data_IF_757795814910
#
_entry.id   IF_757795814910
#
_cell.length_a   1.000
_cell.length_b   1.000
_cell.length_c   1.000
_cell.angle_alpha   90.00
_cell.angle_beta   90.00
_cell.angle_gamma   90.00
#
_symmetry.space_group_name_H-M   'P 1'
#
loop_
_entity.id
_entity.type
_entity.pdbx_description
1 polymer ?
#
# COMPACT_ATOMS: atom_id res chain seq x y z
N UNK A 1 -3.10 28.86 47.61
CA UNK A 1 -3.84 27.43 47.74
C UNK A 1 -4.47 27.46 45.90
N UNK A 2 -3.39 27.82 45.29
CA UNK A 2 -4.16 27.92 43.78
C UNK A 2 -3.05 27.62 43.21
N UNK A 3 -1.85 26.93 43.18
CA UNK A 3 -0.74 26.08 43.40
C UNK A 3 -0.74 24.76 42.55
N UNK A 4 -2.25 24.24 42.76
CA UNK A 4 -1.55 22.95 42.87
C UNK A 4 -2.44 21.69 41.31
N UNK A 5 -2.99 22.79 40.96
CA UNK A 5 -4.05 22.39 39.95
C UNK A 5 -3.97 22.91 37.93
N UNK A 6 -2.16 23.25 37.87
CA UNK A 6 -1.56 23.70 36.64
C UNK A 6 -1.14 22.44 36.33
N UNK A 7 -0.50 21.40 36.65
CA UNK A 7 0.23 20.46 36.88
C UNK A 7 -0.76 19.48 36.11
N UNK A 8 -1.21 19.04 35.92
CA UNK A 8 -2.68 18.26 35.41
C UNK A 8 -2.95 18.02 33.90
N UNK A 9 -2.61 19.23 33.09
CA UNK A 9 -3.41 19.67 32.10
C UNK A 9 -2.24 19.42 31.32
N UNK A 10 -1.09 18.92 30.98
CA UNK A 10 0.24 18.55 29.97
C UNK A 10 0.17 17.27 29.89
N UNK A 11 -0.80 16.58 30.28
CA UNK A 11 -0.75 14.97 30.23
C UNK A 11 -1.36 14.12 28.62
N UNK A 12 -1.84 15.17 28.15
CA UNK A 12 -3.10 14.80 27.01
C UNK A 12 -3.01 14.86 25.92
N UNK A 13 -1.76 14.86 25.19
CA UNK A 13 -1.30 15.21 23.95
C UNK A 13 -0.35 14.15 22.84
N UNK A 14 -0.57 12.94 23.43
CA UNK A 14 0.10 11.49 23.30
C UNK A 14 -1.19 10.78 21.79
N UNK A 15 -0.33 11.55 20.68
CA UNK A 15 -1.75 11.42 19.52
C UNK A 15 -0.72 10.13 19.17
N UNK A 16 -1.39 8.76 19.28
CA UNK A 16 -1.12 7.63 18.65
C UNK A 16 -1.14 8.02 17.25
N UNK A 17 0.04 7.75 16.75
CA UNK A 17 0.37 8.08 15.07
C UNK A 17 -0.06 5.69 15.64
N UNK A 18 -1.12 5.45 14.64
CA UNK A 18 -1.70 4.49 14.33
C UNK A 18 -1.23 4.17 13.17
N UNK A 19 0.36 3.56 13.34
CA UNK A 19 0.51 3.11 12.00
C UNK A 19 0.30 1.60 12.42
N UNK A 20 -0.50 1.12 11.06
CA UNK A 20 -1.28 -0.05 10.49
C UNK A 20 -0.14 -0.41 9.43
N UNK A 21 -0.15 -1.82 10.78
CA UNK A 21 1.07 -2.83 10.10
C UNK A 21 0.72 -4.43 9.66
N UNK A 22 0.66 -4.56 8.57
CA UNK A 22 0.83 -6.00 8.37
C UNK A 22 1.85 -6.86 8.06
N UNK A 23 1.40 -8.04 8.29
CA UNK A 23 2.40 -9.48 8.27
C UNK A 23 2.55 -9.74 6.53
N UNK A 24 3.56 -9.73 5.87
CA UNK A 24 3.58 -10.38 4.75
C UNK A 24 4.94 -10.97 4.44
N UNK A 25 4.53 -12.66 4.57
CA UNK A 25 6.07 -13.81 4.95
C UNK A 25 6.88 -13.49 6.23
N UNK A 26 7.79 -12.84 5.75
CA UNK A 26 8.56 -12.57 7.29
C UNK A 26 8.76 -10.86 7.75
N UNK A 27 7.64 -10.16 6.61
CA UNK A 27 8.02 -8.62 7.31
C UNK A 27 7.15 -8.31 7.30
N UNK A 28 7.38 -7.20 8.32
CA UNK A 28 6.55 -6.79 9.08
C UNK A 28 6.02 -5.13 8.62
N UNK A 29 4.91 -5.02 7.52
CA UNK A 29 4.58 -3.70 6.47
C UNK A 29 4.21 -2.68 7.35
N UNK A 30 4.35 -1.93 7.30
CA UNK A 30 3.91 -0.17 8.03
C UNK A 30 3.12 0.39 6.71
N UNK A 31 1.21 0.04 6.43
CA UNK A 31 0.83 1.24 5.19
C UNK A 31 0.59 2.33 5.91
N UNK A 32 1.33 3.17 5.51
CA UNK A 32 0.54 4.56 5.43
C UNK A 32 -0.60 5.39 4.50
N UNK A 33 -1.29 6.13 5.31
CA UNK A 33 -2.39 7.26 4.51
C UNK A 33 -1.81 7.11 2.76
N UNK A 34 -2.78 6.42 1.84
CA UNK A 34 -3.00 6.55 0.88
C UNK A 34 -1.61 5.70 0.12
N UNK A 35 -1.49 4.77 0.62
CA UNK A 35 -0.89 3.83 0.13
C UNK A 35 -1.52 2.03 0.04
N UNK A 36 -1.07 1.45 -1.25
CA UNK A 36 -1.73 0.52 -1.41
C UNK A 36 -0.48 -0.59 -1.12
N UNK A 37 -0.41 -1.80 -0.77
CA UNK A 37 0.30 -3.14 -0.89
C UNK A 37 -0.51 -4.51 -1.66
N UNK A 38 0.19 -4.78 -2.55
CA UNK A 38 0.01 -5.89 -3.51
C UNK A 38 0.92 -6.80 -2.85
N UNK A 39 0.71 -7.65 -2.19
CA UNK A 39 1.55 -9.59 -2.50
C UNK A 39 1.49 -10.08 -3.33
N UNK A 40 2.63 -10.30 -4.18
CA UNK A 40 2.74 -10.61 -5.54
C UNK A 40 3.60 -11.80 -5.42
N UNK A 41 3.22 -13.11 -6.28
CA UNK A 41 3.94 -14.45 -6.33
C UNK A 41 4.53 -13.98 -8.07
N UNK A 42 5.86 -14.80 -7.97
CA UNK A 42 6.60 -14.40 -8.51
C UNK A 42 8.03 -13.74 -9.08
N UNK A 43 7.91 -12.53 -8.43
CA UNK A 43 9.23 -12.24 -7.82
C UNK A 43 10.46 -12.64 -7.49
N UNK A 44 11.35 -12.93 -8.99
CA UNK A 44 12.38 -13.90 -8.38
C UNK A 44 13.68 -12.78 -8.81
N UNK A 45 13.88 -11.88 -9.65
CA UNK A 45 15.23 -11.31 -10.08
C UNK A 45 14.97 -9.49 -10.11
N UNK A 46 15.86 -8.36 -9.83
CA UNK A 46 16.10 -7.23 -10.07
C UNK A 46 15.56 -6.83 -11.51
N UNK A 47 15.53 -7.41 -12.57
CA UNK A 47 15.11 -6.99 -13.37
C UNK A 47 13.56 -6.83 -13.75
N UNK A 48 13.06 -7.84 -13.26
CA UNK A 48 11.51 -8.32 -13.11
C UNK A 48 10.96 -7.17 -12.12
N UNK A 49 11.84 -7.37 -11.27
CA UNK A 49 11.08 -5.58 -10.16
C UNK A 49 11.13 -4.73 -10.58
N UNK A 50 12.05 -4.15 -11.80
CA UNK A 50 12.18 -2.97 -12.41
C UNK A 50 11.26 -3.08 -13.43
N UNK A 51 10.92 -3.98 -13.90
CA UNK A 51 9.66 -4.08 -15.22
C UNK A 51 8.38 -3.49 -14.67
N UNK A 52 7.98 -4.57 -13.38
CA UNK A 52 6.87 -4.02 -12.55
C UNK A 52 6.79 -2.94 -11.88
N UNK A 53 7.93 -2.02 -11.73
CA UNK A 53 8.10 -0.87 -11.09
C UNK A 53 7.58 0.31 -12.17
N UNK A 54 8.04 -0.12 -13.18
CA UNK A 54 7.87 1.01 -14.98
C UNK A 54 6.47 0.76 -14.63
N UNK A 55 6.05 -0.11 -14.85
CA UNK A 55 4.35 -0.59 -15.01
C UNK A 55 3.51 0.03 -14.28
N UNK A 56 3.81 -0.39 -13.20
CA UNK A 56 2.76 0.65 -12.24
C UNK A 56 3.21 2.15 -11.89
N UNK A 57 4.29 2.75 -11.95
CA UNK A 57 4.53 4.04 -12.27
C UNK A 57 3.89 4.94 -13.15
N UNK A 58 3.21 4.00 -14.67
CA UNK A 58 2.67 4.75 -15.24
C UNK A 58 1.20 4.98 -15.02
N UNK A 59 0.67 4.17 -14.43
CA UNK A 59 -0.79 4.73 -13.51
C UNK A 59 -1.09 6.01 -13.02
N UNK A 60 -2.06 6.69 -13.56
CA UNK A 60 -2.31 8.02 -13.16
C UNK A 60 -2.74 8.48 -11.84
N UNK A 61 -2.88 7.60 -10.96
CA UNK A 61 -3.15 7.69 -9.61
C UNK A 61 -2.00 7.70 -8.66
N UNK A 62 -1.14 6.81 -9.41
CA UNK A 62 0.16 6.76 -8.76
C UNK A 62 0.72 8.33 -8.24
N UNK A 63 1.14 8.28 -6.77
CA UNK A 63 2.21 9.49 -6.41
C UNK A 63 3.92 9.30 -6.69
N UNK A 64 4.46 9.67 -7.91
CA UNK A 64 5.57 9.66 -8.09
C UNK A 64 6.60 10.33 -7.58
N UNK A 65 6.16 11.30 -6.59
CA UNK A 65 7.21 12.03 -5.25
C UNK A 65 8.00 10.74 -4.44
N UNK A 66 6.96 9.69 -4.22
CA UNK A 66 7.70 9.08 -3.02
C UNK A 66 7.68 7.50 -3.73
N UNK A 67 8.97 7.36 -2.45
CA UNK A 67 9.75 5.98 -2.93
C UNK A 67 10.03 5.85 -4.71
N UNK A 68 10.60 5.07 -5.34
CA UNK A 68 10.85 5.22 -6.64
C UNK A 68 9.89 5.44 -7.78
N UNK A 69 9.74 6.45 -7.94
CA UNK A 69 8.29 6.91 -9.11
C UNK A 69 7.26 6.24 -8.81
N UNK A 70 6.87 6.28 -7.11
CA UNK A 70 5.97 6.21 -6.91
C UNK A 70 5.59 4.63 -6.22
N UNK A 71 6.59 3.45 -6.82
CA UNK A 71 6.46 2.11 -5.95
C UNK A 71 7.79 1.45 -5.25
N UNK A 72 7.21 0.75 -4.64
CA UNK A 72 8.71 0.16 -4.37
C UNK A 72 8.40 -1.43 -4.33
N UNK A 73 9.42 -2.35 -4.77
CA UNK A 73 9.11 -3.58 -4.12
C UNK A 73 9.78 -4.44 -3.75
N UNK A 74 9.61 -5.33 -3.30
CA UNK A 74 10.18 -5.94 -1.98
C UNK A 74 10.18 -7.58 -2.30
N UNK A 75 11.20 -8.00 -3.44
CA UNK A 75 11.83 -9.57 -4.07
C UNK A 75 11.80 -10.81 -2.86
N UNK A 76 12.23 -9.96 -1.90
CA UNK A 76 12.86 -10.93 -0.33
C UNK A 76 10.86 -11.50 0.38
N UNK A 77 10.85 -10.70 0.42
CA UNK A 77 8.96 -10.94 0.78
C UNK A 77 7.87 -10.51 -0.05
N UNK A 78 7.99 -10.98 -1.32
CA UNK A 78 6.95 -10.69 -2.51
C UNK A 78 5.71 -9.77 -2.69
N UNK A 79 6.05 -8.91 -2.15
CA UNK A 79 5.13 -7.68 -2.49
C UNK A 79 6.04 -6.07 -3.20
N UNK A 80 4.60 -5.59 -3.46
CA UNK A 80 5.08 -4.22 -3.99
C UNK A 80 4.34 -3.05 -3.49
N UNK A 81 4.60 -2.16 -2.54
CA UNK A 81 3.83 -1.02 -2.25
C UNK A 81 3.76 -0.31 -3.28
N UNK A 82 2.44 1.10 -3.21
CA UNK A 82 2.48 2.33 -4.59
C UNK A 82 2.09 3.14 -3.33
N UNK A 83 2.57 4.21 -3.40
CA UNK A 83 1.56 5.14 -3.22
C UNK A 83 0.49 6.27 -4.27
N UNK A 84 -0.61 6.47 -3.36
CA UNK A 84 -1.15 7.14 -4.20
C UNK A 84 -1.61 8.59 -3.94
N UNK A 85 -1.37 9.19 -5.28
CA UNK A 85 -2.17 11.29 -5.14
C UNK A 85 -3.52 11.02 -3.91
N UNK A 86 -3.10 11.79 -3.11
CA UNK A 86 -4.36 12.38 -2.63
C UNK A 86 -5.36 12.82 -3.36
N UNK A 87 -6.26 12.68 -3.25
CA UNK A 87 -8.08 13.09 -3.90
C UNK A 87 -8.35 12.16 -4.98
N UNK A 88 -7.39 11.36 -5.45
CA UNK A 88 -7.09 10.99 -6.72
C UNK A 88 -8.07 9.78 -6.70
N UNK A 89 -8.90 8.97 -8.12
CA UNK A 89 -9.85 8.18 -8.14
C UNK A 89 -8.63 6.80 -8.31
N UNK A 90 -8.87 5.80 -7.44
CA UNK A 90 -7.93 5.06 -7.37
C UNK A 90 -8.52 3.95 -8.57
N UNK A 91 -7.98 3.04 -9.18
CA UNK A 91 -8.50 1.65 -10.49
C UNK A 91 -7.90 1.11 -9.49
N UNK A 92 -8.19 0.11 -8.72
CA UNK A 92 -7.20 -1.37 -8.19
C UNK A 92 -7.15 -2.03 -9.63
N UNK A 93 -8.30 -2.51 -10.15
CA UNK A 93 -7.59 -3.19 -11.11
C UNK A 93 -6.87 -2.60 -12.45
N UNK A 94 -6.54 -1.72 -12.61
CA UNK A 94 -5.89 -0.98 -13.49
C UNK A 94 -4.33 -1.55 -12.88
N UNK A 95 -4.04 -1.84 -11.67
CA UNK A 95 -3.02 -1.79 -10.96
C UNK A 95 -2.62 -3.24 -11.09
N UNK A 96 -3.83 -3.95 -11.04
CA UNK A 96 -3.44 -5.60 -11.02
C UNK A 96 -3.97 -6.04 -12.08
N UNK A 97 -4.33 -5.27 -13.30
CA UNK A 97 -3.74 -5.69 -14.93
C UNK A 97 -2.56 -5.77 -14.92
N UNK A 98 -1.44 -4.14 -14.81
CA UNK A 98 -0.45 -3.78 -14.93
C UNK A 98 0.87 -5.21 -14.53
N UNK A 99 0.24 -5.86 -13.01
CA UNK A 99 1.02 -6.69 -12.60
C UNK A 99 1.07 -8.18 -13.19
N UNK A 100 -0.16 -8.32 -13.15
CA UNK A 100 -0.73 -9.61 -14.03
C UNK A 100 0.11 -9.77 -15.37
N UNK A 101 -0.14 -8.63 -16.32
CA UNK A 101 0.56 -8.12 -17.90
C UNK A 101 1.86 -8.45 -17.79
N UNK A 102 2.97 -8.03 -16.85
CA UNK A 102 3.82 -8.57 -16.34
C UNK A 102 4.43 -9.54 -15.99
N UNK A 103 3.39 -10.55 -15.66
CA UNK A 103 3.80 -11.96 -15.64
C UNK A 103 3.44 -12.45 -14.07
N UNK A 104 3.05 -11.96 -13.34
CA UNK A 104 2.86 -11.81 -11.82
C UNK A 104 1.25 -11.96 -11.75
N UNK A 105 1.04 -13.10 -10.55
CA UNK A 105 0.22 -13.57 -9.68
C UNK A 105 -0.18 -12.40 -8.59
N UNK A 106 -1.11 -12.16 -8.86
CA UNK A 106 -1.70 -11.09 -6.89
C UNK A 106 -2.51 -11.96 -6.34
N UNK A 107 -2.12 -11.63 -4.95
CA UNK A 107 -3.13 -12.80 -3.90
C UNK A 107 -3.91 -11.80 -3.12
N UNK A 108 -2.74 -11.26 -2.39
CA UNK A 108 -3.91 -9.98 -1.15
C UNK A 108 -3.36 -9.11 -2.17
N UNK A 109 -4.68 -8.27 -1.41
CA UNK A 109 -4.39 -6.34 -1.85
C UNK A 109 -4.33 -5.63 -0.20
N UNK A 110 -3.52 -4.81 -0.01
CA UNK A 110 -4.08 -4.05 1.37
C UNK A 110 -3.96 -2.69 1.09
N UNK A 111 -5.13 -1.79 1.29
CA UNK A 111 -5.50 -0.35 1.47
C UNK A 111 -5.85 0.21 2.20
N UNK A 112 -4.77 1.67 2.64
CA UNK A 112 -5.01 2.57 3.90
C UNK A 112 -5.49 3.69 3.21
N UNK A 113 -6.95 3.69 2.71
CA UNK A 113 -7.23 5.10 2.33
C UNK A 113 -7.14 5.97 2.91
N UNK A 114 -7.63 5.98 4.40
CA UNK A 114 -7.70 6.89 5.51
C UNK A 114 -6.62 7.42 6.36
N UNK A 115 -5.46 6.16 6.56
CA UNK A 115 -4.44 6.05 7.82
C UNK A 115 -5.22 5.41 9.00
N UNK A 116 -5.97 4.96 9.58
CA UNK A 116 -6.55 4.22 10.24
C UNK A 116 -7.40 3.21 9.80
N UNK A 117 -7.31 2.68 8.79
CA UNK A 117 -8.27 1.03 8.69
C UNK A 117 -7.68 0.86 7.64
N UNK A 118 -6.55 -0.74 7.56
CA UNK A 118 -6.41 -1.35 5.96
C UNK A 118 -7.64 -2.04 5.64
N UNK A 119 -8.30 -2.00 4.40
CA UNK A 119 -8.93 -2.57 3.76
C UNK A 119 -8.26 -4.06 2.93
N UNK A 120 -8.82 -4.75 2.95
CA UNK A 120 -8.25 -6.43 2.38
C UNK A 120 -8.97 -6.72 1.60
N UNK A 121 -8.45 -7.07 0.16
CA UNK A 121 -9.16 -7.76 -1.02
C UNK A 121 -8.31 -8.91 -1.31
N UNK A 122 -9.20 -10.15 -1.61
CA UNK A 122 -8.57 -11.63 -1.87
C UNK A 122 -9.22 -12.21 -3.15
N UNK A 123 -8.03 -12.89 -3.41
CA UNK A 123 -7.76 -13.33 -4.96
C UNK A 123 -9.76 -13.46 -5.64
N UNK A 124 -10.29 -14.00 -4.81
CA UNK A 124 -12.14 -13.84 -5.05
C UNK A 124 -12.73 -13.01 -5.41
N UNK A 125 -12.57 -11.88 -5.15
CA UNK A 125 -12.92 -10.46 -5.31
C UNK A 125 -12.64 -10.07 -7.29
N UNK A 126 -10.63 -10.51 -7.34
CA UNK A 126 -10.30 -9.82 -8.31
C UNK A 126 -10.77 -10.94 -9.88
N UNK A 127 -11.27 -11.84 -9.44
CA UNK A 127 -12.05 -12.62 -10.49
C UNK A 127 -13.25 -12.28 -10.72
N UNK A 128 -14.17 -11.88 -10.25
CA UNK A 128 -15.09 -10.99 -9.92
C UNK A 128 -15.39 -9.80 -11.00
N UNK A 129 -14.31 -9.31 -10.73
CA UNK A 129 -14.33 -7.76 -11.63
C UNK A 129 -13.90 -7.56 -12.90
N UNK A 130 -12.80 -9.10 -13.31
CA UNK A 130 -12.43 -9.00 -14.61
C UNK A 130 -13.42 -9.08 -15.48
N UNK A 131 -14.55 -9.35 -15.74
CA UNK A 131 -15.95 -9.57 -16.17
C UNK A 131 -16.52 -8.04 -16.71
N UNK A 132 -16.26 -7.00 -15.82
CA UNK A 132 -17.11 -5.67 -15.69
C UNK A 132 -16.10 -4.66 -16.80
N UNK A 133 -15.81 -4.97 -18.26
CA UNK A 133 -15.49 -3.79 -19.25
C UNK A 133 -16.78 -2.45 -19.65
#
# INVERSE_FOLDING_TARGET
>A
MLKQNIFVLSIFLLSTINSQTIEIEKANVNIKRNEIVFKVKGLVCSFCAQGLQKSLSKLKFIDKKKYQKGVYVDIENQYTLVAVKDGSKIKINDAVSAIVDAGYEVDNIYHNPYGDKIETFSKPYLHQNRGKK
#
